data_IF_880214612564
#
_entry.id   IF_880214612564
#
_cell.length_a   1.000
_cell.length_b   1.000
_cell.length_c   1.000
_cell.angle_alpha   90.00
_cell.angle_beta   90.00
_cell.angle_gamma   90.00
#
_symmetry.space_group_name_H-M   'P 1'
#
loop_
_entity.id
_entity.type
_entity.pdbx_description
1 polymer ?
#
# COMPACT_ATOMS: atom_id res chain seq x y z
N UNK A 1 -1.17 -2.51 -25.56
CA UNK A 1 -2.44 -1.67 -25.27
C UNK A 1 -3.49 -2.47 -26.06
N UNK A 2 -3.37 -2.86 -27.51
CA UNK A 2 -4.69 -3.43 -28.25
C UNK A 2 -5.32 -4.65 -27.75
N UNK A 3 -4.62 -5.85 -27.30
CA UNK A 3 -4.98 -6.88 -26.74
C UNK A 3 -6.15 -6.20 -25.33
N UNK A 4 -4.97 -5.49 -24.31
CA UNK A 4 -5.68 -5.13 -23.48
C UNK A 4 -7.02 -4.69 -23.57
N UNK A 5 -6.88 -3.84 -24.62
CA UNK A 5 -8.44 -3.05 -24.92
C UNK A 5 -9.59 -3.18 -25.74
N UNK A 6 -9.15 -4.86 -26.26
CA UNK A 6 -10.35 -5.49 -27.12
C UNK A 6 -10.35 -6.91 -25.70
N UNK A 7 -9.88 -7.30 -25.17
CA UNK A 7 -10.25 -7.74 -24.00
C UNK A 7 -10.94 -7.00 -22.86
N UNK A 8 -10.91 -6.12 -22.32
CA UNK A 8 -11.47 -4.95 -21.59
C UNK A 8 -13.06 -5.02 -22.23
N UNK A 9 -13.21 -4.77 -23.54
CA UNK A 9 -14.68 -4.89 -23.79
C UNK A 9 -15.30 -6.41 -23.96
N UNK A 10 -14.76 -7.73 -25.02
CA UNK A 10 -15.59 -8.55 -24.74
C UNK A 10 -15.69 -9.26 -23.39
N UNK A 11 -14.61 -9.25 -22.81
CA UNK A 11 -15.01 -10.13 -21.19
C UNK A 11 -15.03 -9.45 -20.19
N UNK A 12 -14.79 -7.80 -20.16
CA UNK A 12 -15.77 -7.30 -18.85
C UNK A 12 -16.38 -5.88 -19.07
N UNK A 13 -17.11 -6.05 -20.16
CA UNK A 13 -18.09 -4.71 -20.55
C UNK A 13 -17.29 -3.68 -19.92
N UNK A 14 -16.22 -3.42 -19.71
CA UNK A 14 -15.35 -2.54 -19.36
C UNK A 14 -15.21 -1.35 -20.20
N UNK A 15 -15.66 -0.21 -20.36
CA UNK A 15 -14.67 0.76 -21.17
C UNK A 15 -13.60 1.73 -20.69
N UNK A 16 -12.80 0.70 -20.08
CA UNK A 16 -10.90 1.27 -19.48
C UNK A 16 -10.44 1.30 -20.43
N UNK A 17 -9.49 2.35 -20.65
CA UNK A 17 -8.82 1.81 -22.19
C UNK A 17 -7.24 2.11 -21.52
N UNK A 18 -6.14 1.47 -22.08
CA UNK A 18 -5.15 1.51 -21.86
C UNK A 18 -4.28 2.16 -23.11
N UNK A 19 -3.43 2.85 -22.64
CA UNK A 19 -2.68 3.70 -23.25
C UNK A 19 -1.18 3.81 -22.85
N UNK A 20 -0.48 4.36 -23.67
CA UNK A 20 1.07 4.57 -23.40
C UNK A 20 1.86 6.01 -23.70
N UNK A 21 2.37 6.77 -22.68
CA UNK A 21 2.88 7.88 -23.22
C UNK A 21 4.07 8.22 -22.27
N UNK A 22 4.48 8.84 -22.81
CA UNK A 22 6.00 9.73 -21.81
C UNK A 22 6.24 8.76 -20.72
N UNK A 23 6.74 7.33 -21.38
CA UNK A 23 7.53 6.56 -20.41
C UNK A 23 6.29 5.49 -19.41
N UNK A 24 5.07 5.90 -19.35
CA UNK A 24 4.45 5.40 -18.25
C UNK A 24 2.85 5.17 -18.71
N UNK A 25 2.10 3.56 -18.78
CA UNK A 25 1.24 3.14 -19.16
C UNK A 25 0.45 3.64 -17.92
N UNK A 26 -1.34 4.24 -18.74
CA UNK A 26 -2.31 4.95 -18.10
C UNK A 26 -3.60 3.84 -18.69
N UNK A 27 -4.65 3.45 -17.71
CA UNK A 27 -5.76 3.54 -17.92
C UNK A 27 -6.61 4.47 -17.61
N UNK A 28 -7.74 4.53 -18.77
CA UNK A 28 -8.58 5.29 -18.68
C UNK A 28 -10.29 5.02 -18.22
N UNK A 29 -10.66 5.24 -17.56
CA UNK A 29 -12.21 5.02 -17.35
C UNK A 29 -13.11 5.73 -18.24
N UNK A 30 -14.52 5.38 -18.49
CA UNK A 30 -15.56 5.89 -19.45
C UNK A 30 -15.76 7.54 -18.74
N UNK A 31 -15.16 7.68 -17.34
CA UNK A 31 -15.90 9.10 -17.07
C UNK A 31 -14.45 10.33 -17.11
N UNK A 32 -13.40 9.34 -17.89
CA UNK A 32 -11.95 10.30 -18.12
C UNK A 32 -11.10 9.75 -16.66
N UNK A 33 -11.49 9.50 -15.69
CA UNK A 33 -10.62 8.97 -14.69
C UNK A 33 -9.11 9.02 -15.16
N UNK A 34 -7.91 8.78 -14.97
CA UNK A 34 -6.63 8.11 -15.66
C UNK A 34 -5.86 7.82 -14.50
N UNK A 35 -4.83 6.69 -14.49
CA UNK A 35 -4.48 5.81 -13.53
C UNK A 35 -3.63 5.73 -14.02
N UNK A 36 -2.38 5.81 -13.60
CA UNK A 36 -0.82 6.01 -14.21
C UNK A 36 -0.34 4.55 -13.35
N UNK A 37 0.69 3.64 -13.86
CA UNK A 37 1.40 2.58 -13.52
C UNK A 37 2.57 2.47 -14.73
N UNK A 38 3.49 2.05 -14.21
CA UNK A 38 5.23 1.43 -14.59
C UNK A 38 5.09 0.30 -15.72
N UNK A 39 4.41 -0.55 -15.29
CA UNK A 39 4.43 -1.84 -16.21
C UNK A 39 3.12 -2.51 -17.12
N UNK A 40 3.21 -2.96 -18.07
CA UNK A 40 1.56 -3.03 -18.97
C UNK A 40 1.03 -4.44 -18.44
N UNK A 41 1.57 -4.99 -17.84
CA UNK A 41 1.24 -6.00 -17.11
C UNK A 41 -0.24 -5.90 -16.34
N UNK A 42 0.46 -4.41 -14.99
CA UNK A 42 -0.39 -4.25 -14.54
C UNK A 42 -1.82 -3.94 -14.59
N UNK A 43 -1.79 -3.15 -16.26
CA UNK A 43 -2.97 -2.58 -16.55
C UNK A 43 -4.43 -4.07 -16.41
N UNK A 44 -4.24 -5.75 -16.78
CA UNK A 44 -4.72 -6.45 -16.54
C UNK A 44 -5.50 -6.26 -15.27
N UNK A 45 -5.00 -5.47 -13.82
CA UNK A 45 -5.80 -5.74 -12.75
C UNK A 45 -7.21 -4.29 -12.77
N UNK A 46 -6.58 -3.82 -13.41
CA UNK A 46 -7.63 -3.11 -13.94
C UNK A 46 -9.07 -3.21 -15.24
N UNK A 47 -9.12 -3.91 -15.38
CA UNK A 47 -9.79 -4.46 -16.45
C UNK A 47 -11.38 -4.51 -16.20
N UNK A 48 -11.29 -4.65 -14.77
CA UNK A 48 -12.99 -4.64 -13.81
C UNK A 48 -13.19 -2.82 -13.74
N UNK A 49 -12.02 -1.89 -13.97
CA UNK A 49 -12.00 -0.53 -13.61
C UNK A 49 -10.93 -0.19 -12.68
N UNK A 50 -10.68 1.16 -12.17
CA UNK A 50 -9.70 1.77 -11.31
C UNK A 50 -10.57 1.53 -9.64
N UNK A 51 -11.94 1.90 -9.77
CA UNK A 51 -12.22 1.90 -8.57
C UNK A 51 -12.83 0.27 -7.95
N UNK A 52 -12.78 -0.63 -8.56
CA UNK A 52 -13.16 -1.87 -8.82
C UNK A 52 -11.41 -2.44 -7.85
N UNK A 53 -10.56 -2.32 -8.26
CA UNK A 53 -9.32 -2.30 -8.35
C UNK A 53 -8.91 -1.71 -6.82
N UNK A 54 -9.43 -0.32 -6.04
CA UNK A 54 -9.14 -0.05 -4.86
C UNK A 54 -9.95 -0.72 -3.86
N UNK A 55 -11.46 -1.12 -4.03
CA UNK A 55 -12.01 -1.78 -3.40
C UNK A 55 -12.10 -3.61 -3.18
N UNK A 56 -11.30 -4.17 -4.23
CA UNK A 56 -10.71 -5.19 -4.13
C UNK A 56 -9.90 -5.77 -3.29
N UNK A 57 -8.94 -4.30 -3.07
CA UNK A 57 -7.78 -4.23 -1.90
C UNK A 57 -8.41 -4.08 -0.66
N UNK A 58 -9.59 -3.11 -0.20
CA UNK A 58 -9.93 -2.77 0.91
C UNK A 58 -10.59 -3.99 1.64
N UNK A 59 -11.15 -4.85 0.02
CA UNK A 59 -11.36 -6.35 0.95
C UNK A 59 -10.59 -7.35 1.23
N UNK A 60 -9.44 -7.49 0.22
CA UNK A 60 -8.09 -8.12 0.68
C UNK A 60 -7.89 -7.67 1.85
N UNK A 61 -7.35 -6.45 2.34
CA UNK A 61 -7.11 -5.81 3.67
C UNK A 61 -8.12 -5.94 4.58
N UNK A 62 -9.10 -6.57 4.75
CA UNK A 62 -9.87 -6.88 6.08
C UNK A 62 -10.87 -5.19 6.21
N UNK A 63 -10.77 -4.29 5.09
CA UNK A 63 -11.38 -2.69 6.04
C UNK A 63 -12.12 -2.14 5.09
N UNK A 64 -13.19 -2.75 3.97
CA UNK A 64 -14.42 -3.54 3.21
C UNK A 64 -15.36 -2.74 4.42
N UNK A 65 -15.96 -3.15 5.66
CA UNK A 65 -16.58 -3.00 6.58
C UNK A 65 -16.46 -1.75 7.49
N UNK A 66 -15.29 -1.59 7.52
CA UNK A 66 -14.90 0.00 8.13
C UNK A 66 -15.84 1.62 7.65
N UNK A 67 -16.00 1.79 8.36
CA UNK A 67 -17.16 3.21 8.39
C UNK A 67 -16.07 4.42 8.47
N UNK A 68 -15.79 5.10 7.10
CA UNK A 68 -14.80 6.44 6.73
C UNK A 68 -15.38 7.58 6.84
N UNK A 69 -15.24 8.28 7.45
CA UNK A 69 -15.68 9.68 7.02
C UNK A 69 -14.99 10.89 6.75
N UNK A 70 -15.71 12.00 6.01
CA UNK A 70 -14.62 12.78 5.21
C UNK A 70 -13.72 13.64 6.35
N UNK A 71 -12.65 13.52 5.80
CA UNK A 71 -10.78 14.32 6.65
C UNK A 71 -10.26 12.60 7.27
N UNK A 72 -11.03 11.87 7.36
CA UNK A 72 -10.24 10.84 8.17
C UNK A 72 -8.83 10.53 7.63
N UNK A 73 -8.19 10.51 8.32
CA UNK A 73 -6.56 10.22 8.02
C UNK A 73 -6.15 8.87 7.69
N UNK A 74 -5.75 8.36 6.31
CA UNK A 74 -5.39 7.14 6.09
C UNK A 74 -3.86 7.21 5.50
N UNK A 75 -3.16 6.40 6.41
CA UNK A 75 -1.54 6.06 5.94
C UNK A 75 -1.73 4.89 5.01
N UNK A 76 -0.65 4.69 3.88
CA UNK A 76 -0.75 3.52 3.21
C UNK A 76 0.77 3.54 2.93
N UNK A 77 1.21 2.30 4.02
CA UNK A 77 2.86 2.08 4.03
C UNK A 77 2.67 0.90 3.05
N UNK A 78 3.74 1.43 1.83
CA UNK A 78 3.81 0.47 0.61
C UNK A 78 2.65 0.79 -0.29
N UNK A 79 2.76 1.94 -0.61
CA UNK A 79 1.31 2.47 -1.13
C UNK A 79 1.58 2.04 -2.76
N UNK A 80 2.50 1.24 -3.35
CA UNK A 80 3.16 1.25 -4.27
C UNK A 80 2.24 2.66 -5.44
N UNK A 81 1.56 2.53 -6.41
CA UNK A 81 1.09 3.27 -7.42
C UNK A 81 -0.26 3.94 -6.65
N UNK A 82 -0.57 3.78 -5.53
CA UNK A 82 -1.66 4.32 -4.97
C UNK A 82 -3.10 3.29 -4.90
N UNK A 83 -2.97 1.97 -5.58
CA UNK A 83 -4.67 1.01 -6.09
C UNK A 83 -5.83 1.22 -4.60
N UNK A 84 -4.68 1.47 -3.36
CA UNK A 84 -5.70 1.05 -2.39
C UNK A 84 -6.57 2.47 -2.32
N UNK A 85 -6.43 3.54 -2.17
CA UNK A 85 -6.85 5.02 -2.40
C UNK A 85 -8.47 5.06 -3.05
N UNK A 86 -7.88 4.11 -4.36
CA UNK A 86 -8.81 4.53 -5.56
C UNK A 86 -10.02 3.65 -5.27
N UNK A 87 -10.19 2.93 -3.46
CA UNK A 87 -11.53 2.00 -3.20
C UNK A 87 -12.19 3.62 -2.34
N UNK A 88 -11.78 4.31 -1.81
CA UNK A 88 -12.30 5.12 -1.32
C UNK A 88 -13.60 6.20 -1.99
N UNK A 89 -14.76 5.71 -1.56
CA UNK A 89 -15.85 6.96 -2.15
C UNK A 89 -16.02 8.07 -1.70
N UNK A 90 -15.09 8.44 -0.36
CA UNK A 90 -15.09 9.77 0.26
C UNK A 90 -13.80 10.52 0.15
N UNK A 91 -13.72 11.98 0.42
CA UNK A 91 -12.94 12.67 0.44
C UNK A 91 -11.88 12.47 1.44
N UNK A 92 -10.77 11.80 1.58
CA UNK A 92 -10.31 11.41 3.00
C UNK A 92 -9.17 12.34 2.61
N UNK A 93 -8.03 12.46 3.72
CA UNK A 93 -6.56 12.69 3.90
C UNK A 93 -5.95 11.49 3.93
N UNK A 94 -5.31 11.53 2.63
CA UNK A 94 -4.61 10.25 2.32
C UNK A 94 -3.04 10.70 2.53
N UNK A 95 -2.26 9.87 3.09
CA UNK A 95 -0.64 9.59 3.25
C UNK A 95 0.16 8.82 2.46
N UNK A 96 0.20 8.42 1.50
CA UNK A 96 0.87 7.34 0.45
C UNK A 96 2.32 6.93 0.74
N UNK A 97 2.86 6.21 1.31
CA UNK A 97 4.59 6.02 1.21
C UNK A 97 4.88 5.17 0.50
N UNK A 98 5.57 5.19 -0.51
CA UNK A 98 6.50 4.20 -1.92
C UNK A 98 7.88 4.54 -1.64
N UNK A 99 9.11 3.51 -1.29
CA UNK A 99 10.26 3.69 -1.65
C UNK A 99 10.79 3.77 -3.25
N UNK A 100 10.19 2.80 -4.03
CA UNK A 100 10.15 2.30 -5.43
C UNK A 100 10.54 4.02 -6.06
N UNK A 101 11.57 4.69 -6.63
CA UNK A 101 11.38 5.47 -7.48
C UNK A 101 11.12 5.65 -8.90
N UNK A 102 10.46 4.40 -9.33
CA UNK A 102 10.01 3.69 -10.33
C UNK A 102 8.24 3.92 -10.53
N UNK A 103 7.91 3.75 -8.99
CA UNK A 103 6.54 3.64 -8.60
C UNK A 103 5.96 4.90 -7.74
N UNK A 104 6.93 5.67 -7.42
CA UNK A 104 6.26 6.69 -6.41
C UNK A 104 5.92 8.15 -7.77
N UNK A 105 6.79 8.39 -8.51
CA UNK A 105 6.29 9.22 -9.72
C UNK A 105 4.57 8.61 -10.06
N UNK A 106 4.30 7.65 -10.01
CA UNK A 106 2.88 7.42 -10.33
C UNK A 106 1.84 7.19 -9.39
N UNK A 107 2.27 6.94 -8.11
CA UNK A 107 1.60 7.16 -7.17
C UNK A 107 1.26 8.66 -6.62
N UNK A 108 1.86 9.32 -6.79
CA UNK A 108 1.98 11.39 -7.01
C UNK A 108 0.86 11.59 -7.95
N UNK A 109 1.42 11.22 -8.71
CA UNK A 109 0.35 11.10 -10.48
C UNK A 109 -1.14 11.12 -9.88
N UNK A 110 -1.23 9.98 -8.99
CA UNK A 110 -2.69 9.16 -9.28
C UNK A 110 -3.47 9.48 -7.57
N UNK A 111 -2.30 9.84 -6.82
CA UNK A 111 -3.18 10.21 -5.69
C UNK A 111 -2.80 11.84 -5.32
N UNK A 112 -3.40 12.54 -6.52
CA UNK A 112 -3.32 14.23 -6.66
C UNK A 112 -3.54 14.85 -5.19
N UNK A 113 -3.53 16.17 -4.75
CA UNK A 113 -3.93 16.59 -3.47
C UNK A 113 -3.43 15.85 -2.48
N UNK A 114 -3.14 15.05 -2.17
CA UNK A 114 -2.49 13.95 -0.92
C UNK A 114 -1.35 14.10 -0.91
N UNK A 115 -0.78 13.76 0.55
CA UNK A 115 0.38 13.86 1.01
C UNK A 115 1.29 12.53 -0.01
N UNK A 116 2.75 12.63 -0.11
CA UNK A 116 3.23 11.63 -0.06
C UNK A 116 4.87 11.79 -0.16
N UNK A 117 5.03 10.51 0.10
CA UNK A 117 6.50 10.15 0.44
C UNK A 117 7.47 9.64 -0.18
N UNK A 118 8.43 9.78 -0.80
CA UNK A 118 9.35 8.47 -1.40
C UNK A 118 10.81 8.18 -0.49
N UNK A 119 10.03 7.44 0.64
CA UNK A 119 11.16 6.99 1.83
C UNK A 119 10.67 5.40 1.52
N UNK A 120 11.77 4.66 2.22
CA UNK A 120 11.10 3.20 2.71
C UNK A 120 11.03 3.73 4.07
N UNK A 121 9.56 2.85 4.86
CA UNK A 121 9.64 2.81 6.06
C UNK A 121 10.74 1.67 7.21
N UNK A 122 10.58 2.40 8.00
CA UNK A 122 11.53 1.34 8.90
C UNK A 122 11.96 1.74 10.78
N UNK A 123 11.85 0.99 11.43
CA UNK A 123 12.02 0.76 12.95
C UNK A 123 12.88 2.35 13.38
N UNK A 124 13.90 2.84 12.38
CA UNK A 124 14.59 4.08 12.86
C UNK A 124 14.95 4.77 11.59
N UNK A 125 14.81 6.16 11.48
CA UNK A 125 15.51 7.26 10.46
C UNK A 125 17.18 6.91 10.27
N UNK A 126 17.61 6.43 8.85
CA UNK A 126 18.67 6.71 8.66
C UNK A 126 19.27 7.32 7.08
N UNK A 127 19.90 7.69 6.97
CA UNK A 127 20.30 8.42 5.83
C UNK A 127 20.04 7.86 4.74
N UNK A 128 20.20 6.66 4.85
CA UNK A 128 20.13 5.84 3.33
C UNK A 128 20.16 3.81 3.72
N UNK A 129 18.97 3.01 3.25
CA UNK A 129 18.96 1.49 3.29
C UNK A 129 19.44 1.14 1.60
N UNK A 130 19.75 -0.39 2.02
CA UNK A 130 19.95 -0.83 0.69
C UNK A 130 17.66 -1.48 0.69
N UNK A 131 17.51 -1.07 -0.78
CA UNK A 131 15.88 -1.43 -0.90
C UNK A 131 16.24 -2.51 -2.49
N UNK A 132 15.61 -3.72 -2.42
CA UNK A 132 15.66 -4.63 -3.77
C UNK A 132 14.69 -4.63 -4.82
N UNK A 133 14.90 -4.48 -5.78
CA UNK A 133 13.90 -4.53 -6.70
C UNK A 133 13.63 -5.80 -7.43
N UNK A 134 12.59 -6.48 -8.04
CA UNK A 134 13.09 -7.59 -8.78
C UNK A 134 12.18 -6.87 -10.32
N UNK A 135 12.98 -7.83 -11.84
CA UNK A 135 12.37 -7.38 -12.42
C UNK A 135 11.63 -8.27 -13.26
N UNK A 136 11.73 -9.69 -12.28
CA UNK A 136 10.97 -10.79 -13.28
C UNK A 136 9.57 -10.80 -11.96
N UNK A 137 9.76 -10.61 -10.76
CA UNK A 137 8.57 -10.84 -10.22
C UNK A 137 7.93 -10.03 -9.55
N UNK A 138 8.64 -8.63 -10.12
CA UNK A 138 7.98 -7.33 -9.86
C UNK A 138 8.04 -6.84 -8.34
N UNK A 139 8.30 -7.92 -7.14
CA UNK A 139 8.47 -7.88 -6.08
C UNK A 139 9.74 -6.82 -5.42
N UNK A 140 9.36 -6.28 -4.14
CA UNK A 140 10.15 -4.83 -4.13
C UNK A 140 10.56 -4.44 -2.03
N UNK A 141 11.31 -4.68 -1.87
CA UNK A 141 11.59 -5.00 -0.58
C UNK A 141 12.82 -4.49 -0.18
N UNK A 142 12.68 -4.36 1.26
CA UNK A 142 14.14 -3.86 2.28
C UNK A 142 15.14 -5.14 2.38
N UNK A 143 13.76 -6.21 2.60
CA UNK A 143 14.93 -7.55 3.17
C UNK A 143 15.05 -8.07 1.63
N UNK A 144 16.31 -8.67 1.42
CA UNK A 144 16.29 -9.29 -0.27
C UNK A 144 16.49 -10.93 -0.31
N UNK A 145 14.79 -10.73 -1.06
CA UNK A 145 14.17 -11.94 -1.57
C UNK A 145 15.24 -12.48 -2.67
N UNK A 146 14.91 -14.27 -3.02
CA UNK A 146 15.40 -14.76 -4.36
C UNK A 146 14.62 -13.87 -5.58
N UNK A 147 15.24 -13.90 -6.44
CA UNK A 147 15.49 -13.12 -7.72
C UNK A 147 15.17 -11.76 -7.84
N UNK A 148 16.02 -11.04 -6.96
CA UNK A 148 15.94 -9.54 -6.90
C UNK A 148 17.49 -8.89 -7.74
N UNK A 149 17.13 -8.34 -8.86
CA UNK A 149 18.16 -7.83 -10.00
C UNK A 149 18.44 -6.36 -9.69
N UNK A 150 18.25 -5.47 -9.35
CA UNK A 150 18.55 -4.58 -8.93
C UNK A 150 18.41 -4.10 -7.23
N UNK A 151 19.86 -3.25 -6.38
CA UNK A 151 19.87 -2.94 -5.38
C UNK A 151 19.65 -1.58 -5.80
N UNK A 152 19.06 -1.10 -5.37
CA UNK A 152 19.22 0.93 -4.80
C UNK A 152 19.37 1.58 -3.29
N UNK A 153 19.73 2.61 -3.08
CA UNK A 153 19.27 3.51 -1.76
C UNK A 153 18.29 3.99 -1.47
N UNK A 154 18.01 3.72 -0.80
CA UNK A 154 16.44 5.03 -0.46
C UNK A 154 16.63 5.21 1.17
N UNK A 155 16.23 6.19 1.34
CA UNK A 155 15.79 7.70 2.51
C UNK A 155 14.96 6.38 3.56
N UNK A 156 15.12 6.69 4.65
CA UNK A 156 14.40 5.94 5.65
C UNK A 156 13.33 6.94 6.67
N UNK A 157 12.22 6.92 7.35
CA UNK A 157 11.18 7.33 8.28
C UNK A 157 10.87 6.28 8.97
N UNK A 158 10.08 6.92 10.06
CA UNK A 158 9.62 5.73 11.10
C UNK A 158 8.28 6.11 10.42
N UNK A 159 7.46 5.90 11.32
CA UNK A 159 5.78 5.69 11.27
C UNK A 159 5.40 7.11 12.19
N UNK A 160 5.93 7.25 13.36
CA UNK A 160 6.09 8.48 14.59
C UNK A 160 6.38 9.83 14.22
N UNK A 161 7.43 9.69 12.53
CA UNK A 161 7.50 10.85 12.01
C UNK A 161 6.31 11.59 11.10
N UNK A 162 5.53 10.31 10.30
CA UNK A 162 5.18 10.85 9.24
C UNK A 162 3.58 10.99 10.09
N UNK A 163 3.06 10.36 11.61
CA UNK A 163 2.16 11.22 12.17
C UNK A 163 2.58 12.04 12.71
N UNK A 164 3.51 12.38 13.38
CA UNK A 164 3.76 13.56 14.34
C UNK A 164 3.83 14.70 12.75
N UNK A 165 4.40 14.95 11.93
CA UNK A 165 4.26 16.03 10.30
C UNK A 165 2.50 15.72 10.08
N UNK A 166 1.86 14.89 10.08
CA UNK A 166 0.04 14.99 10.16
C UNK A 166 -0.63 15.69 11.30
N UNK A 167 -0.02 15.46 12.65
CA UNK A 167 -0.36 16.16 13.38
C UNK A 167 -2.15 16.24 13.81
N UNK A 168 -2.43 14.86 13.84
CA UNK A 168 -3.72 14.77 14.26
C UNK A 168 -3.90 12.73 14.57
N UNK A 169 -5.01 12.64 15.13
CA UNK A 169 -5.65 10.97 15.02
C UNK A 169 -5.52 10.33 13.79
N UNK A 170 -5.22 8.82 13.69
CA UNK A 170 -5.25 8.06 12.40
C UNK A 170 -6.57 7.71 12.70
N UNK A 171 -6.91 7.42 11.36
CA UNK A 171 -8.56 6.25 11.24
C UNK A 171 -7.70 4.84 11.05
N UNK A 172 -6.92 4.93 9.97
CA UNK A 172 -6.39 3.34 9.22
C UNK A 172 -4.90 3.96 8.89
N UNK A 173 -4.24 2.67 9.71
CA UNK A 173 -2.78 2.37 8.64
C UNK A 173 -2.68 1.19 7.93
N UNK A 174 -2.63 0.91 6.84
CA UNK A 174 -2.28 -0.19 6.08
C UNK A 174 -0.66 0.00 6.18
N UNK A 175 -0.44 -1.18 6.14
CA UNK A 175 0.84 -1.91 5.98
C UNK A 175 1.12 -3.08 4.99
N UNK A 176 2.14 -2.73 4.52
CA UNK A 176 2.63 -4.16 3.14
C UNK A 176 3.84 -3.50 2.95
N UNK A 177 4.85 -4.06 3.55
CA UNK A 177 6.44 -4.03 3.52
C UNK A 177 7.18 -5.08 2.86
N UNK A 178 6.55 -6.02 2.31
CA UNK A 178 6.74 -7.03 1.59
C UNK A 178 8.11 -8.07 2.51
N UNK A 179 7.39 -8.01 4.11
CA UNK A 179 8.77 -9.12 4.91
C UNK A 179 9.10 -8.32 5.83
N UNK A 180 8.76 -6.66 5.82
CA UNK A 180 9.62 -5.69 6.57
C UNK A 180 8.66 -4.94 7.76
N UNK A 181 7.43 -5.81 7.54
CA UNK A 181 6.20 -5.26 8.51
C UNK A 181 6.79 -5.22 10.28
N UNK A 182 7.48 -5.99 10.58
CA UNK A 182 7.92 -6.02 12.02
C UNK A 182 8.81 -4.28 12.60
N UNK A 183 9.62 -4.36 11.49
CA UNK A 183 10.17 -3.09 11.48
C UNK A 183 9.43 -1.91 11.15
N UNK A 184 8.81 -1.54 10.62
CA UNK A 184 7.89 -0.85 9.89
C UNK A 184 6.86 -0.65 11.21
N UNK A 185 6.37 -1.68 11.84
CA UNK A 185 5.60 -1.70 13.41
C UNK A 185 6.78 -0.98 14.20
N UNK A 186 7.98 -1.36 14.31
CA UNK A 186 8.56 -0.86 15.19
C UNK A 186 9.65 0.52 15.40
N UNK A 187 8.75 1.25 14.12
CA UNK A 187 9.05 2.59 14.38
C UNK A 187 8.25 3.38 14.28
N UNK A 188 6.62 2.85 15.24
CA UNK A 188 5.11 3.24 15.82
C UNK A 188 5.25 3.06 16.62
N UNK A 189 6.02 3.96 18.06
CA UNK A 189 6.55 3.66 19.13
C UNK A 189 5.09 4.63 20.02
N UNK A 190 5.84 5.80 19.71
CA UNK A 190 5.23 7.61 20.37
C UNK A 190 3.61 7.56 20.06
N UNK A 191 3.53 7.77 18.79
CA UNK A 191 2.26 8.08 18.32
C UNK A 191 1.31 6.71 18.12
N UNK A 192 1.78 5.58 18.60
CA UNK A 192 0.68 4.23 18.20
C UNK A 192 -0.88 4.21 19.35
N UNK A 193 -0.52 5.45 19.71
CA UNK A 193 -2.20 5.43 20.70
C UNK A 193 -2.98 6.26 20.02
N UNK A 194 -2.49 7.00 18.78
CA UNK A 194 -2.92 7.87 18.17
C UNK A 194 -3.74 7.10 16.92
N UNK A 195 -3.43 5.84 16.65
CA UNK A 195 -4.11 5.27 15.34
C UNK A 195 -5.28 4.49 15.89
N UNK A 196 -6.49 4.24 15.17
CA UNK A 196 -7.54 3.63 15.92
C UNK A 196 -7.76 2.37 15.03
N UNK A 197 -7.07 2.02 13.79
CA UNK A 197 -6.86 0.66 13.04
C UNK A 197 -5.97 0.29 12.63
N UNK A 198 -5.20 -0.69 12.39
CA UNK A 198 -3.83 -1.22 12.10
C UNK A 198 -4.26 -2.27 11.04
N UNK A 199 -4.01 -2.15 9.36
CA UNK A 199 -3.97 -4.03 8.78
C UNK A 199 -2.45 -3.91 8.32
N UNK A 200 -2.14 -5.25 8.24
CA UNK A 200 -1.01 -5.64 8.32
C UNK A 200 -1.03 -7.25 7.42
N UNK A 201 -0.03 -6.99 5.62
CA UNK A 201 0.12 -7.55 5.05
C UNK A 201 1.17 -8.92 5.71
N UNK A 202 0.86 -10.10 6.47
CA UNK A 202 1.44 -10.53 7.05
C UNK A 202 2.15 -11.71 6.07
N UNK A 203 1.95 -11.75 4.80
CA UNK A 203 2.10 -13.38 3.92
C UNK A 203 3.70 -13.43 3.81
N UNK A 204 4.09 -14.54 3.24
CA UNK A 204 5.39 -15.38 3.17
C UNK A 204 6.25 -14.07 2.49
N UNK A 205 6.62 -13.53 2.84
CA UNK A 205 7.77 -12.60 1.77
C UNK A 205 8.73 -12.23 2.45
N UNK A 206 8.85 -12.86 3.70
CA UNK A 206 10.45 -12.23 4.22
C UNK A 206 11.33 -13.09 4.25
N UNK A 207 12.45 -12.58 3.71
CA UNK A 207 13.92 -13.23 2.94
C UNK A 207 13.89 -14.19 1.91
N UNK A 208 14.98 -14.84 1.96
CA UNK A 208 15.00 -15.43 0.97
C UNK A 208 14.69 -16.95 1.27
N UNK A 209 14.02 -17.38 2.60
CA UNK A 209 13.46 -19.06 3.10
C UNK A 209 11.78 -18.28 2.97
N UNK A 210 11.50 -17.27 2.69
CA UNK A 210 10.09 -16.47 2.20
C UNK A 210 8.91 -17.11 3.39
N UNK A 211 9.42 -16.51 4.87
CA UNK A 211 8.89 -16.84 6.42
C UNK A 211 7.67 -15.57 6.43
N UNK A 212 6.76 -15.85 7.04
CA UNK A 212 5.86 -15.01 7.44
C UNK A 212 6.30 -14.14 8.70
N UNK A 213 5.59 -13.07 8.72
CA UNK A 213 5.41 -12.27 9.88
C UNK A 213 4.39 -11.73 10.52
N UNK A 214 3.62 -12.92 10.71
CA UNK A 214 2.74 -13.34 11.76
C UNK A 214 2.78 -12.93 12.90
N UNK A 215 3.66 -13.75 13.33
CA UNK A 215 3.65 -14.04 15.18
C UNK A 215 4.75 -12.15 15.40
N UNK A 216 5.50 -11.68 14.99
CA UNK A 216 6.18 -10.85 14.98
C UNK A 216 4.97 -9.37 15.35
N UNK A 217 4.11 -9.27 13.83
CA UNK A 217 3.07 -8.27 13.92
C UNK A 217 2.13 -8.25 14.84
N UNK A 218 1.85 -9.67 15.26
CA UNK A 218 0.36 -10.34 16.34
C UNK A 218 1.35 -9.79 17.91
N UNK A 219 2.10 -10.12 18.10
CA UNK A 219 2.69 -9.44 19.53
C UNK A 219 2.86 -8.54 19.86
N UNK A 220 3.32 -7.85 18.51
CA UNK A 220 3.81 -6.63 18.70
C UNK A 220 2.32 -5.48 18.91
N UNK A 221 1.42 -5.95 17.91
CA UNK A 221 0.25 -4.67 18.34
C UNK A 221 -0.90 -5.39 19.36
N UNK A 222 -0.57 -7.08 20.08
CA UNK A 222 -1.57 -6.77 21.16
C UNK A 222 -0.53 -6.56 22.23
N UNK A 223 0.30 -6.43 22.30
CA UNK A 223 1.28 -5.51 23.59
C UNK A 223 1.33 -4.33 23.60
N UNK A 224 0.61 -3.63 22.50
CA UNK A 224 0.60 -2.09 22.25
C UNK A 224 -1.06 -1.92 21.95
N UNK A 225 -1.96 -2.89 22.98
CA UNK A 225 -3.31 -2.56 23.34
C UNK A 225 -4.03 -2.81 22.07
N UNK A 226 -4.13 -3.10 21.01
CA UNK A 226 -4.44 -3.97 20.26
C UNK A 226 -5.41 -5.17 19.95
N UNK A 227 -6.45 -5.38 19.60
CA UNK A 227 -7.27 -6.58 19.47
C UNK A 227 -7.52 -7.05 17.86
N UNK A 228 -6.82 -8.26 17.58
CA UNK A 228 -7.40 -8.36 16.20
C UNK A 228 -8.70 -8.63 16.05
N UNK A 229 -9.45 -7.69 15.13
CA UNK A 229 -10.47 -8.28 14.41
C UNK A 229 -11.44 -8.75 13.23
N UNK A 230 -10.29 -8.64 12.57
CA UNK A 230 -10.26 -9.52 11.46
C UNK A 230 -9.18 -10.11 10.70
N UNK A 231 -9.09 -11.53 9.80
CA UNK A 231 -8.01 -12.26 9.47
C UNK A 231 -8.79 -12.70 7.62
N UNK A 232 -8.16 -11.87 7.05
CA UNK A 232 -8.26 -12.21 5.56
C UNK A 232 -6.89 -13.81 4.94
N UNK A 233 -7.82 -14.79 4.30
CA UNK A 233 -6.93 -16.34 4.13
C UNK A 233 -6.24 -15.77 3.12
N UNK A 234 -7.37 -15.04 2.16
CA UNK A 234 -6.66 -14.49 0.63
C UNK A 234 -5.10 -14.48 0.75
N UNK A 235 -5.21 -13.09 1.09
CA UNK A 235 -3.65 -12.36 1.33
C UNK A 235 -3.05 -12.25 2.88
N UNK A 236 -3.48 -13.40 3.44
CA UNK A 236 -3.02 -13.11 4.92
C UNK A 236 -3.03 -11.97 5.61
N UNK A 237 -3.68 -10.95 5.37
CA UNK A 237 -4.16 -9.77 6.14
C UNK A 237 -4.69 -9.56 7.51
N UNK A 238 -4.08 -8.88 8.42
CA UNK A 238 -4.66 -8.70 9.54
C UNK A 238 -4.61 -7.79 9.81
N UNK A 239 -6.41 -7.21 10.42
CA UNK A 239 -6.64 -6.12 10.76
C UNK A 239 -6.99 -5.75 12.51
N UNK A 240 -6.21 -5.28 13.33
CA UNK A 240 -6.70 -4.12 14.47
C UNK A 240 -7.32 -3.72 14.85
N UNK A 241 -7.96 -3.21 16.00
CA UNK A 241 -8.48 -1.94 16.26
C UNK A 241 -8.05 -1.95 17.57
N UNK A 242 -7.62 -0.40 18.33
CA UNK A 242 -6.96 -0.30 19.29
C UNK A 242 -8.32 -0.10 20.40
N UNK A 243 -8.34 -0.54 21.63
CA UNK A 243 -8.90 -0.94 22.49
C UNK A 243 -8.98 0.08 23.01
N UNK A 244 -8.29 1.42 23.36
CA UNK A 244 -8.78 2.63 23.50
C UNK A 244 -10.09 3.56 22.54
N UNK A 245 -10.60 2.77 21.42
CA UNK A 245 -11.20 3.75 20.28
C UNK A 245 -12.95 2.76 20.88
N UNK A 246 -13.91 3.56 20.93
CA UNK A 246 -15.09 2.42 21.48
C UNK A 246 -16.04 2.17 19.92
#
# INVERSE_FOLDING_TARGET
CFFYNLKSVMFYNSETKLSYKNERYFVTSKSGEKWSFSHPERGLWYLKGIKHRGKSLQEDYGVNNLKFNKNDIIIDCGADVGDFYAGFDLDIRYIGIEPSPINYPNLKYNVKNNITYNVALWKNSQKEISFYESDKTKKKSITKVVDQTREIKVKTMTLDQIIDNANSNIKLIKVEGTGSEPEILEGLKKNIHKVEYITVDSSFERGVNKDHTISECVNYLVENNFNLVEFKFKKICLLFKNKNYV
#
